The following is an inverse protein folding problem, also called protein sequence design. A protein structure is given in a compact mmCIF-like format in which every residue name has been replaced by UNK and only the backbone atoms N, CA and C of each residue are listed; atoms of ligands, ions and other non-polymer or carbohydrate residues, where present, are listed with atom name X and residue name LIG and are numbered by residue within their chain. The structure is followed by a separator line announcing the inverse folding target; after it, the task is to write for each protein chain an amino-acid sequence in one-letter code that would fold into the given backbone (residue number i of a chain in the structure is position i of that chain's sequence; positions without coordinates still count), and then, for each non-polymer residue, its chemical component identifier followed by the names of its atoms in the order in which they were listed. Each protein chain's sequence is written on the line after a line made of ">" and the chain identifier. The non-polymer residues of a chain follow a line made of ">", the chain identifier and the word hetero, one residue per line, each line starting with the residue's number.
data_IF_429558038479
#
_entry.id   IF_429558038479
#
_cell.length_a   1.000
_cell.length_b   1.000
_cell.length_c   1.000
_cell.angle_alpha   90.00
_cell.angle_beta   90.00
_cell.angle_gamma   90.00
#
_symmetry.space_group_name_H-M   'P 1'
#
loop_
_entity.id
_entity.type
_entity.pdbx_description
1 polymer ?
#
# COMPACT_ATOMS: atom_id res chain seq x y z
N UNK A 1 -19.70 19.31 7.21
CA UNK A 1 -18.73 20.13 7.93
C UNK A 1 -18.93 20.84 8.75
N UNK A 2 -18.17 21.21 9.59
CA UNK A 2 -18.01 22.40 10.76
C UNK A 2 -17.21 23.69 10.59
N UNK A 3 -17.77 24.81 10.36
CA UNK A 3 -16.88 26.06 10.40
C UNK A 3 -16.63 26.70 11.41
N UNK A 4 -15.33 26.80 12.34
CA UNK A 4 -15.16 27.11 13.56
C UNK A 4 -14.85 28.78 13.33
N UNK A 5 -15.62 29.58 14.16
CA UNK A 5 -15.22 31.12 14.01
C UNK A 5 -13.97 31.18 14.56
N UNK A 6 -13.15 32.62 14.73
CA UNK A 6 -12.36 33.24 15.37
C UNK A 6 -13.66 34.00 16.49
N UNK A 7 -12.58 33.72 17.78
CA UNK A 7 -13.36 34.28 18.71
C UNK A 7 -13.48 36.53 18.69
N UNK A 8 -14.31 36.44 18.76
CA UNK A 8 -15.12 38.12 18.31
C UNK A 8 -14.83 38.18 17.29
N UNK A 9 -15.54 37.31 16.36
CA UNK A 9 -16.06 37.53 15.03
C UNK A 9 -17.10 38.15 15.15
N UNK A 10 -17.29 39.16 14.00
CA UNK A 10 -18.52 40.19 14.41
C UNK A 10 -19.80 38.92 13.26
N UNK A 11 -21.16 39.80 13.56
CA UNK A 11 -22.02 38.94 12.89
C UNK A 11 -22.33 38.98 11.79
N UNK A 12 -21.53 40.46 10.97
CA UNK A 12 -21.43 40.38 9.39
C UNK A 12 -20.48 39.48 8.96
N UNK A 13 -19.72 39.00 9.39
CA UNK A 13 -18.61 37.97 9.52
C UNK A 13 -19.33 36.78 9.14
N UNK A 14 -19.97 36.38 10.50
CA UNK A 14 -20.66 35.36 10.42
C UNK A 14 -21.64 34.98 9.30
N UNK A 15 -22.42 35.92 8.71
CA UNK A 15 -23.51 36.34 8.18
C UNK A 15 -22.75 36.04 6.74
N UNK A 16 -21.85 36.75 6.44
CA UNK A 16 -20.71 36.57 4.97
C UNK A 16 -20.67 35.23 4.92
N UNK A 17 -20.60 34.14 5.91
CA UNK A 17 -19.83 33.27 5.88
C UNK A 17 -21.11 31.97 5.42
N UNK A 18 -22.48 32.47 5.89
CA UNK A 18 -23.66 31.64 6.06
C UNK A 18 -24.16 31.61 4.44
N UNK A 19 -24.37 32.75 3.93
CA UNK A 19 -24.41 33.33 2.60
C UNK A 19 -23.86 32.75 1.63
N UNK A 20 -22.67 32.78 2.11
CA UNK A 20 -21.27 32.04 0.83
C UNK A 20 -21.97 30.19 1.35
N UNK A 21 -21.98 30.06 2.54
CA UNK A 21 -22.38 28.58 2.12
C UNK A 21 -23.58 27.97 1.26
N UNK A 22 -24.89 29.02 1.79
CA UNK A 22 -25.95 28.84 1.28
C UNK A 22 -25.70 28.96 -0.77
N UNK A 23 -25.06 29.69 -1.14
CA UNK A 23 -25.22 29.89 -2.64
C UNK A 23 -24.15 29.08 -2.82
N UNK A 24 -23.51 28.11 -2.00
CA UNK A 24 -23.04 26.50 -2.43
C UNK A 24 -23.82 25.45 -2.56
N UNK A 25 -25.09 25.81 -1.86
CA UNK A 25 -26.23 24.82 -2.03
C UNK A 25 -26.29 23.69 -0.67
N UNK A 26 -25.28 24.50 0.50
CA UNK A 26 -25.54 23.72 1.91
C UNK A 26 -26.80 24.38 2.27
N UNK A 27 -27.06 23.55 3.09
CA UNK A 27 -27.97 23.90 4.32
C UNK A 27 -26.89 24.13 5.59
N UNK A 28 -27.45 24.97 6.41
CA UNK A 28 -26.85 25.71 7.30
C UNK A 28 -27.48 25.43 8.71
N UNK A 29 -26.60 25.32 9.91
CA UNK A 29 -26.85 25.18 11.17
C UNK A 29 -25.97 26.32 12.11
N UNK A 30 -26.79 27.44 12.11
CA UNK A 30 -25.64 28.04 13.26
C UNK A 30 -25.86 27.42 15.03
N UNK A 31 -24.89 27.46 15.55
CA UNK A 31 -24.52 27.37 17.20
C UNK A 31 -24.44 28.38 17.70
N UNK A 32 -24.42 29.23 18.11
CA UNK A 32 -23.86 30.81 18.90
C UNK A 32 -23.57 29.91 20.46
N UNK A 33 -22.46 29.41 20.45
CA UNK A 33 -21.67 29.39 21.88
C UNK A 33 -21.15 30.74 22.73
N UNK A 34 -21.39 30.44 24.23
CA UNK A 34 -20.69 31.35 25.23
C UNK A 34 -19.38 31.86 24.70
N UNK A 35 -18.56 31.19 24.23
CA UNK A 35 -16.85 31.03 23.72
C UNK A 35 -16.80 30.89 22.26
N UNK A 36 -17.09 30.38 21.92
CA UNK A 36 -17.18 30.59 20.27
C UNK A 36 -18.47 30.43 19.36
N UNK A 37 -18.82 30.59 18.10
CA UNK A 37 -19.55 30.48 17.35
C UNK A 37 -19.44 29.62 16.03
N UNK A 38 -20.34 28.57 15.76
CA UNK A 38 -19.69 27.49 14.79
C UNK A 38 -21.36 27.21 14.12
N UNK A 39 -20.75 26.76 12.77
CA UNK A 39 -21.53 26.69 11.34
C UNK A 39 -21.88 25.43 11.27
N UNK A 40 -22.59 24.32 11.52
CA UNK A 40 -22.82 23.26 10.72
C UNK A 40 -23.62 23.22 9.63
N UNK A 41 -22.37 22.87 8.45
CA UNK A 41 -22.70 23.25 6.92
C UNK A 41 -23.16 21.42 6.58
N UNK A 42 -24.26 21.14 6.17
CA UNK A 42 -24.53 20.15 5.64
C UNK A 42 -25.48 20.32 4.07
N UNK A 43 -24.77 19.19 3.30
CA UNK A 43 -24.78 18.86 1.58
C UNK A 43 -23.79 18.45 1.08
N UNK A 44 -23.43 18.23 -0.19
CA UNK A 44 -22.54 17.59 -1.04
C UNK A 44 -21.18 18.20 -1.13
N UNK A 45 -20.27 17.52 -0.29
CA UNK A 45 -18.57 18.10 0.08
C UNK A 45 -18.10 18.09 -1.23
N UNK A 46 -18.46 17.73 -2.57
CA UNK A 46 -17.90 17.72 -3.75
C UNK A 46 -18.25 19.51 -4.48
N UNK A 47 -19.16 20.24 -3.94
CA UNK A 47 -19.58 21.48 -4.16
C UNK A 47 -18.36 22.21 -3.74
N UNK A 48 -17.27 21.90 -2.81
CA UNK A 48 -16.72 22.81 -2.10
C UNK A 48 -15.11 22.77 -2.63
N UNK A 49 -15.05 22.78 -3.92
CA UNK A 49 -13.60 21.98 -4.39
C UNK A 49 -13.01 23.12 -4.38
N UNK A 50 -13.68 24.43 -4.97
CA UNK A 50 -13.29 25.78 -5.22
C UNK A 50 -12.93 26.73 -3.75
N UNK A 51 -13.85 26.27 -2.79
CA UNK A 51 -14.09 27.30 -2.10
C UNK A 51 -13.56 27.39 -0.38
N UNK A 52 -12.30 28.43 -0.60
CA UNK A 52 -11.32 28.20 0.48
C UNK A 52 -12.31 29.32 1.86
N UNK A 53 -12.96 28.70 2.26
CA UNK A 53 -13.57 28.79 3.27
C UNK A 53 -12.66 29.23 4.44
N UNK A 54 -11.56 28.63 4.66
CA UNK A 54 -10.51 29.17 5.68
C UNK A 54 -10.39 30.39 5.22
N UNK A 55 -10.22 31.11 4.04
CA UNK A 55 -9.87 32.34 4.05
C UNK A 55 -10.73 33.54 4.19
N UNK A 56 -12.02 33.06 4.32
CA UNK A 56 -13.11 33.85 5.05
C UNK A 56 -13.13 34.67 6.14
N UNK A 57 -13.46 36.23 6.24
CA UNK A 57 -13.01 36.77 7.15
C UNK A 57 -13.79 36.34 8.42
N UNK A 58 -13.35 35.85 9.92
CA UNK A 58 -13.74 35.35 11.22
C UNK A 58 -14.01 34.10 11.09
N UNK A 59 -13.29 33.28 10.08
CA UNK A 59 -13.40 31.58 9.77
C UNK A 59 -11.65 31.70 10.46
N UNK A 60 -12.12 30.42 11.79
CA UNK A 60 -10.49 30.30 12.13
C UNK A 60 -10.26 29.09 11.84
N UNK A 61 -10.87 28.27 11.10
CA UNK A 61 -10.58 26.41 10.72
C UNK A 61 -12.06 25.75 10.47
N UNK A 62 -12.14 25.26 9.30
CA UNK A 62 -12.90 24.15 8.63
C UNK A 62 -12.84 22.58 9.14
N UNK A 63 -13.61 22.05 9.87
CA UNK A 63 -13.46 21.07 10.03
C UNK A 63 -14.50 19.73 9.49
N UNK A 64 -13.72 18.90 8.74
CA UNK A 64 -14.45 18.48 7.55
C UNK A 64 -15.00 16.93 8.72
N UNK A 65 -16.76 16.67 8.21
CA UNK A 65 -17.32 15.89 9.33
C UNK A 65 -17.10 14.17 8.49
N UNK A 66 -17.13 14.04 7.25
CA UNK A 66 -16.63 12.96 6.43
C UNK A 66 -15.32 12.72 6.05
N UNK A 67 -15.09 11.44 6.26
CA UNK A 67 -13.58 11.53 5.71
C UNK A 67 -13.08 11.89 4.39
N UNK A 68 -12.48 11.97 4.06
CA UNK A 68 -12.24 12.69 2.41
C UNK A 68 -11.76 11.59 1.55
N UNK A 69 -11.89 10.10 2.00
CA UNK A 69 -12.20 9.62 0.65
C UNK A 69 -13.54 8.42 0.47
N UNK A 70 -13.52 7.91 0.11
CA UNK A 70 -15.11 7.54 0.23
C UNK A 70 -15.16 5.44 -1.22
N UNK A 71 -14.32 5.66 -1.86
CA UNK A 71 -14.83 4.39 -2.40
C UNK A 71 -13.75 3.04 -1.45
N UNK A 72 -12.68 3.77 -1.13
CA UNK A 72 -11.86 2.82 -0.07
C UNK A 72 -12.63 2.04 1.11
N UNK A 73 -13.75 3.43 1.58
CA UNK A 73 -13.83 3.09 2.81
C UNK A 73 -14.99 1.98 3.14
N UNK A 74 -14.99 1.60 4.07
CA UNK A 74 -15.70 0.81 4.79
C UNK A 74 -17.26 1.34 5.16
N UNK A 75 -17.35 2.63 5.37
CA UNK A 75 -19.13 3.41 5.37
C UNK A 75 -19.51 3.15 3.83
N UNK A 76 -18.41 3.09 2.86
CA UNK A 76 -19.00 2.80 1.15
C UNK A 76 -19.40 1.77 1.17
N UNK A 77 -18.60 0.68 1.38
CA UNK A 77 -18.38 -1.25 0.98
C UNK A 77 -17.89 -1.87 2.15
N UNK A 78 -19.13 -2.35 3.28
CA UNK A 78 -18.88 -2.77 4.62
C UNK A 78 -17.80 -4.35 4.22
N UNK A 79 -18.17 -4.75 3.39
CA UNK A 79 -17.45 -6.18 3.38
C UNK A 79 -16.65 -6.07 2.96
N UNK A 80 -15.15 -6.70 3.40
CA UNK A 80 -13.73 -7.06 2.92
C UNK A 80 -14.00 -6.93 1.20
N UNK A 81 -12.66 -6.47 0.40
CA UNK A 81 -12.39 -7.14 -0.97
C UNK A 81 -11.38 -7.79 -1.08
N UNK A 82 -11.80 -9.11 -1.82
CA UNK A 82 -10.82 -9.98 -2.63
C UNK A 82 -10.49 -9.42 -3.66
N UNK A 83 -9.16 -9.67 -3.58
CA UNK A 83 -8.76 -8.96 -4.72
C UNK A 83 -7.29 -10.52 -5.35
N UNK A 84 -8.00 -10.75 -6.58
CA UNK A 84 -7.48 -12.02 -7.24
C UNK A 84 -6.21 -11.58 -8.26
N UNK A 85 -5.23 -12.38 -8.07
CA UNK A 85 -4.01 -12.28 -8.79
C UNK A 85 -3.75 -13.79 -9.38
N UNK A 86 -4.17 -14.10 -10.43
CA UNK A 86 -4.46 -15.42 -11.17
C UNK A 86 -5.02 -16.16 -10.49
N UNK A 87 -4.28 -17.06 -9.65
CA UNK A 87 -5.09 -18.34 -8.73
C UNK A 87 -5.08 -17.80 -7.26
N UNK A 88 -4.37 -17.12 -7.24
CA UNK A 88 -4.14 -16.15 -5.62
C UNK A 88 -5.54 -14.99 -5.12
N UNK A 89 -5.91 -15.43 -3.90
CA UNK A 89 -6.58 -14.29 -3.50
C UNK A 89 -5.86 -13.66 -1.84
N UNK A 90 -6.24 -12.17 -2.58
CA UNK A 90 -5.66 -11.34 -1.01
C UNK A 90 -7.21 -11.10 -0.43
N UNK A 91 -7.23 -10.77 0.80
CA UNK A 91 -8.20 -10.39 1.52
C UNK A 91 -9.15 -11.78 2.09
N UNK A 92 -9.00 -13.15 1.97
CA UNK A 92 -9.74 -13.92 2.18
C UNK A 92 -9.00 -14.65 3.59
N UNK A 93 -9.66 -15.94 3.60
CA UNK A 93 -8.85 -16.50 5.07
C UNK A 93 -6.91 -16.43 5.18
N UNK A 94 -6.34 -17.19 3.80
CA UNK A 94 -5.30 -17.67 3.60
C UNK A 94 -5.15 -16.21 3.39
N UNK A 95 -3.54 -16.24 4.31
CA UNK A 95 -2.69 -15.55 4.03
C UNK A 95 -1.62 -15.57 3.08
N UNK A 96 -1.28 -14.56 2.19
CA UNK A 96 -0.58 -14.01 1.27
C UNK A 96 0.94 -13.96 1.09
N UNK A 97 1.90 -14.82 0.84
CA UNK A 97 3.02 -14.35 0.65
C UNK A 97 3.75 -14.15 -0.90
N UNK A 98 4.18 -12.90 -1.20
CA UNK A 98 4.66 -12.59 -2.60
C UNK A 98 5.99 -12.71 -1.59
N UNK A 99 7.36 -13.46 -2.65
CA UNK A 99 8.41 -13.66 -1.88
C UNK A 99 9.49 -13.58 -3.49
N UNK A 100 10.95 -13.36 -3.63
CA UNK A 100 11.68 -13.01 -4.43
C UNK A 100 12.41 -11.66 -4.08
N UNK A 101 14.01 -11.84 -5.35
CA UNK A 101 14.49 -10.96 -5.06
C UNK A 101 14.18 -9.51 -5.26
N UNK A 102 15.19 -8.54 -5.04
CA UNK A 102 14.79 -6.91 -4.87
C UNK A 102 14.85 -6.47 -6.42
N UNK A 103 15.98 -6.90 -7.20
CA UNK A 103 16.01 -6.56 -8.46
C UNK A 103 15.98 -7.75 -9.29
N UNK A 104 15.57 -7.98 -10.52
CA UNK A 104 15.70 -9.31 -11.30
C UNK A 104 17.39 -8.92 -11.58
N UNK A 105 18.70 -9.85 -11.71
CA UNK A 105 19.72 -9.51 -11.43
C UNK A 105 20.32 -10.13 -12.84
N UNK A 106 19.86 -11.42 -13.39
CA UNK A 106 20.37 -12.42 -14.12
C UNK A 106 19.18 -13.45 -13.86
N UNK A 107 19.16 -14.24 -15.25
CA UNK A 107 18.31 -15.18 -15.63
C UNK A 107 18.65 -16.32 -14.61
N UNK A 108 19.68 -16.92 -14.23
CA UNK A 108 20.01 -17.99 -13.39
C UNK A 108 19.62 -17.88 -11.97
N UNK A 109 19.82 -15.89 -11.52
CA UNK A 109 19.49 -15.77 -10.77
C UNK A 109 18.01 -15.95 -10.15
N UNK A 110 17.43 -14.98 -10.81
CA UNK A 110 15.80 -15.68 -10.48
C UNK A 110 15.28 -16.68 -10.89
N UNK A 111 15.43 -17.83 -12.13
CA UNK A 111 15.29 -19.06 -11.61
C UNK A 111 15.27 -19.76 -10.77
N UNK A 112 16.65 -19.52 -9.85
CA UNK A 112 16.99 -20.45 -8.81
C UNK A 112 16.55 -19.82 -6.96
N UNK A 113 16.16 -18.67 -7.37
CA UNK A 113 15.01 -17.75 -6.39
C UNK A 113 13.46 -18.37 -6.31
N UNK A 114 13.17 -18.35 -7.85
CA UNK A 114 11.67 -18.59 -8.33
C UNK A 114 11.35 -20.47 -7.89
N UNK A 115 12.40 -21.15 -7.98
CA UNK A 115 12.00 -22.14 -8.06
C UNK A 115 12.00 -22.39 -6.03
N UNK A 116 13.61 -21.85 -5.20
CA UNK A 116 13.39 -21.92 -4.28
C UNK A 116 12.20 -21.17 -2.96
N UNK A 117 11.79 -20.41 -3.39
CA UNK A 117 10.77 -19.48 -3.20
C UNK A 117 8.88 -20.69 -3.36
N UNK A 118 9.31 -20.76 -4.40
CA UNK A 118 7.62 -22.07 -4.81
C UNK A 118 7.83 -23.15 -4.03
N UNK A 119 9.10 -23.99 -3.83
CA UNK A 119 9.29 -24.92 -3.38
C UNK A 119 8.89 -24.64 -1.66
N UNK A 120 9.24 -23.41 -1.24
CA UNK A 120 9.08 -22.83 0.14
C UNK A 120 7.66 -22.75 0.84
N UNK A 121 6.64 -22.50 -0.42
CA UNK A 121 5.15 -22.08 -0.34
C UNK A 121 4.84 -20.57 -0.46
N UNK A 122 5.92 -19.99 -1.69
CA UNK A 122 5.63 -18.72 -1.85
C UNK A 122 4.10 -18.65 -2.52
N UNK A 123 3.10 -17.79 -2.73
CA UNK A 123 2.26 -17.78 -3.77
C UNK A 123 2.14 -16.71 -4.78
N UNK A 124 2.79 -15.77 -4.93
CA UNK A 124 3.29 -15.01 -5.95
C UNK A 124 5.17 -14.54 -6.41
N UNK A 125 5.94 -14.36 -7.38
CA UNK A 125 7.18 -14.00 -7.22
C UNK A 125 7.03 -12.37 -7.26
N UNK A 126 8.12 -12.47 -6.45
CA UNK A 126 8.41 -10.35 -6.75
C UNK A 126 9.60 -10.55 -7.49
N UNK A 127 9.83 -9.41 -8.09
CA UNK A 127 11.17 -8.98 -8.57
C UNK A 127 11.21 -7.74 -9.60
N UNK A 128 12.05 -6.90 -8.81
CA UNK A 128 12.42 -5.38 -9.57
C UNK A 128 13.02 -5.71 -10.87
N UNK A 129 11.77 -4.99 -12.26
CA UNK A 129 12.91 -4.82 -13.24
C UNK A 129 13.61 -3.92 -13.85
N UNK A 130 12.89 -2.55 -12.72
CA UNK A 130 12.89 -1.10 -13.29
C UNK A 130 13.79 -0.30 -11.77
N UNK A 131 14.55 0.00 -11.47
CA UNK A 131 15.02 0.13 -10.50
C UNK A 131 15.17 1.90 -9.80
N UNK A 132 14.11 2.92 -9.26
CA UNK A 132 13.82 3.89 -9.14
C UNK A 132 15.52 4.18 -8.16
N UNK A 133 16.63 4.15 -8.27
CA UNK A 133 17.75 4.77 -7.41
C UNK A 133 18.40 5.94 -6.90
N UNK A 134 18.43 6.31 -5.95
CA UNK A 134 18.81 7.58 -5.38
C UNK A 134 20.43 8.12 -6.08
N UNK A 135 21.26 7.42 -7.16
CA UNK A 135 22.22 7.47 -7.03
C UNK A 135 21.87 6.81 -8.98
N UNK A 136 22.57 7.68 -9.83
CA UNK A 136 22.27 7.17 -11.24
C UNK A 136 23.48 6.25 -11.82
N UNK A 137 24.40 6.07 -10.75
CA UNK A 137 25.89 5.26 -11.31
C UNK A 137 25.28 3.91 -10.77
N UNK A 138 24.37 3.70 -10.01
CA UNK A 138 24.00 2.39 -9.39
C UNK A 138 23.29 1.55 -10.62
N UNK A 139 23.28 0.19 -10.30
CA UNK A 139 22.10 -0.65 -11.48
C UNK A 139 20.85 -0.30 -11.30
N UNK A 140 20.27 -0.01 -12.74
CA UNK A 140 19.24 0.82 -12.64
C UNK A 140 18.08 -0.46 -12.85
N UNK A 141 18.58 -1.72 -13.10
CA UNK A 141 17.53 -2.67 -13.48
C UNK A 141 17.59 -3.38 -14.62
N UNK A 142 17.22 -4.67 -15.53
CA UNK A 142 17.10 -4.79 -16.40
C UNK A 142 15.72 -4.84 -17.36
N UNK A 143 15.58 -4.19 -17.10
CA UNK A 143 14.22 -3.37 -17.62
C UNK A 143 12.95 -4.53 -18.44
N UNK A 144 13.04 -4.23 -19.76
CA UNK A 144 12.15 -5.09 -20.63
C UNK A 144 12.67 -6.65 -20.54
N UNK A 145 13.95 -6.68 -20.29
CA UNK A 145 14.46 -8.06 -20.19
C UNK A 145 14.34 -8.46 -18.87
N UNK A 146 14.35 -7.61 -17.98
CA UNK A 146 14.06 -8.10 -16.57
C UNK A 146 12.51 -8.87 -16.65
N UNK A 147 11.68 -8.28 -17.20
CA UNK A 147 10.43 -8.54 -17.25
C UNK A 147 10.05 -9.88 -18.28
N UNK A 148 10.70 -10.10 -19.24
CA UNK A 148 11.02 -11.51 -19.97
C UNK A 148 11.60 -12.45 -19.24
N UNK A 149 12.57 -12.26 -18.22
CA UNK A 149 12.55 -13.63 -17.38
C UNK A 149 11.56 -13.37 -16.24
N UNK A 150 11.19 -12.65 -16.10
CA UNK A 150 9.91 -12.98 -14.94
C UNK A 150 8.76 -13.26 -15.20
N UNK A 151 8.30 -13.06 -16.96
CA UNK A 151 7.42 -14.20 -17.57
C UNK A 151 7.69 -15.18 -17.44
N UNK A 152 9.05 -15.71 -17.93
CA UNK A 152 9.56 -17.52 -17.95
C UNK A 152 9.41 -17.94 -16.77
N UNK A 153 9.96 -17.02 -15.76
CA UNK A 153 9.71 -17.68 -13.93
C UNK A 153 8.16 -18.19 -13.97
N UNK A 154 7.37 -17.04 -14.04
CA UNK A 154 5.86 -17.59 -14.06
C UNK A 154 5.41 -18.55 -14.22
N UNK A 155 6.17 -19.04 -15.72
CA UNK A 155 5.32 -19.88 -16.53
C UNK A 155 6.07 -21.45 -16.14
N UNK A 156 7.04 -21.23 -15.91
CA UNK A 156 8.02 -22.55 -15.13
C UNK A 156 7.72 -22.86 -13.64
N UNK A 157 7.45 -22.17 -12.84
CA UNK A 157 7.18 -22.25 -11.51
C UNK A 157 5.78 -22.06 -11.04
N UNK A 158 4.69 -21.65 -11.90
CA UNK A 158 3.33 -21.51 -11.20
C UNK A 158 2.86 -19.88 -10.37
N UNK A 159 3.62 -19.32 -10.54
CA UNK A 159 3.96 -18.32 -9.35
C UNK A 159 3.74 -16.66 -10.31
N UNK A 160 2.23 -16.10 -9.74
CA UNK A 160 2.15 -14.88 -10.83
C UNK A 160 2.85 -14.19 -10.47
N UNK A 161 3.12 -12.89 -11.21
CA UNK A 161 4.37 -11.94 -11.13
C UNK A 161 3.65 -10.92 -10.57
N UNK A 162 4.67 -10.34 -9.31
CA UNK A 162 4.56 -8.89 -8.76
C UNK A 162 5.82 -8.23 -8.81
N UNK A 163 5.51 -6.50 -9.52
CA UNK A 163 6.84 -5.96 -10.17
C UNK A 163 6.23 -4.68 -10.48
N UNK A 164 7.18 -3.45 -10.00
CA UNK A 164 7.24 -1.88 -9.92
C UNK A 164 6.89 -1.63 -11.21
N UNK A 165 5.94 -0.44 -11.32
CA UNK A 165 6.11 0.35 -12.80
C UNK A 165 6.30 1.74 -12.16
N UNK A 166 7.04 2.43 -12.84
CA UNK A 166 7.90 3.47 -11.97
C UNK A 166 7.37 4.86 -12.43
N UNK A 167 6.77 4.59 -13.90
CA UNK A 167 6.60 5.74 -14.60
C UNK A 167 4.86 5.59 -15.52
N UNK A 168 4.24 6.56 -16.03
CA UNK A 168 2.91 6.41 -16.21
C UNK A 168 2.96 5.80 -17.98
N UNK A 169 4.37 6.18 -18.39
CA UNK A 169 4.87 6.16 -19.91
C UNK A 169 5.20 3.81 -20.20
N UNK A 170 5.40 3.50 -18.85
CA UNK A 170 5.71 1.66 -18.67
C UNK A 170 4.53 1.09 -18.15
N UNK A 171 2.94 1.63 -17.74
CA UNK A 171 2.44 1.09 -17.35
C UNK A 171 2.20 -0.39 -18.60
N UNK A 172 1.59 0.20 -19.35
CA UNK A 172 1.13 -0.91 -20.95
C UNK A 172 1.98 -2.09 -20.89
N UNK A 173 3.55 -1.61 -20.95
CA UNK A 173 4.73 -2.92 -21.05
C UNK A 173 4.57 -3.34 -19.93
N UNK A 174 4.62 -3.07 -18.77
CA UNK A 174 4.79 -3.97 -17.67
C UNK A 174 3.66 -4.50 -17.46
N UNK A 175 2.76 -4.22 -17.53
CA UNK A 175 1.07 -5.02 -17.66
C UNK A 175 1.07 -5.85 -18.66
N UNK A 176 1.95 -5.60 -19.55
CA UNK A 176 1.92 -7.55 -20.24
C UNK A 176 2.78 -8.64 -19.96
N UNK A 177 3.37 -8.01 -19.16
CA UNK A 177 3.93 -9.10 -18.24
C UNK A 177 3.93 -9.67 -17.28
N UNK A 178 3.36 -8.46 -16.14
CA UNK A 178 3.03 -8.67 -15.03
C UNK A 178 1.49 -9.31 -14.71
N UNK A 179 1.53 -10.15 -13.30
CA UNK A 179 -0.16 -10.51 -13.40
C UNK A 179 -0.42 -9.38 -11.92
N UNK A 180 0.21 -8.59 -11.38
CA UNK A 180 -0.04 -7.30 -10.30
C UNK A 180 0.94 -6.22 -10.57
N UNK A 181 0.53 -4.94 -10.37
CA UNK A 181 0.89 -3.90 -11.10
C UNK A 181 1.65 -3.07 -9.34
N UNK A 182 3.67 -3.24 -8.88
CA UNK A 182 3.45 -2.59 -7.87
C UNK A 182 3.58 -1.04 -8.01
N UNK A 183 2.77 -0.47 -7.13
CA UNK A 183 3.33 1.25 -7.12
C UNK A 183 4.29 0.97 -5.92
N UNK A 184 5.65 1.54 -6.29
CA UNK A 184 7.02 1.77 -4.99
C UNK A 184 6.29 3.01 -3.96
N UNK A 185 6.73 3.05 -2.62
CA UNK A 185 6.65 3.92 -1.78
C UNK A 185 7.13 5.50 -1.78
N UNK A 186 7.85 5.59 -3.17
CA UNK A 186 8.10 6.90 -3.62
C UNK A 186 7.44 7.76 -4.83
N UNK A 187 6.54 6.27 -5.30
CA UNK A 187 5.33 7.25 -6.47
C UNK A 187 4.10 6.46 -5.72
N UNK A 188 4.27 6.57 -4.37
CA UNK A 188 2.79 6.57 -3.89
C UNK A 188 1.31 7.86 -3.92
N UNK A 189 2.56 8.99 -4.19
CA UNK A 189 1.35 9.91 -4.55
C UNK A 189 1.94 10.67 -6.29
N UNK A 190 2.34 9.68 -6.56
CA UNK A 190 2.81 10.36 -8.44
C UNK A 190 1.23 10.05 -8.68
N UNK A 191 0.41 11.02 -9.07
CA UNK A 191 -1.18 11.13 -9.14
C UNK A 191 -1.03 10.55 -10.53
N UNK A 192 -0.59 10.66 -11.46
CA UNK A 192 -0.43 10.77 -13.15
C UNK A 192 0.02 8.93 -12.89
N UNK A 193 0.80 8.61 -12.53
CA UNK A 193 0.93 6.81 -12.87
C UNK A 193 -0.32 6.18 -11.93
N UNK A 194 -0.37 7.19 -10.85
CA UNK A 194 -1.67 5.87 -9.99
C UNK A 194 -3.44 5.58 -11.13
N UNK A 195 -3.22 7.34 -11.77
CA UNK A 195 -4.47 7.23 -13.08
C UNK A 195 -4.58 6.31 -13.72
N UNK A 196 -2.82 5.98 -14.20
CA UNK A 196 -2.99 5.38 -15.42
C UNK A 196 -2.98 3.74 -15.17
N UNK A 197 -2.17 3.46 -14.13
CA UNK A 197 -2.13 1.90 -13.50
C UNK A 197 -4.01 1.94 -13.04
N UNK A 198 -4.76 2.90 -12.42
CA UNK A 198 -5.89 2.16 -12.30
C UNK A 198 -6.74 2.41 -13.55
N UNK A 199 -6.53 2.59 -15.00
CA UNK A 199 -7.61 2.59 -16.14
C UNK A 199 -6.03 1.08 -16.66
N UNK A 200 -5.10 0.41 -16.53
CA UNK A 200 -5.18 -0.75 -16.69
C UNK A 200 -5.50 -1.79 -16.44
N UNK A 201 -6.17 -1.45 -15.49
CA UNK A 201 -7.38 -2.70 -14.68
C UNK A 201 -6.91 -3.93 -14.08
N UNK A 202 -5.52 -3.78 -14.15
CA UNK A 202 -4.61 -5.25 -12.80
C UNK A 202 -4.93 -5.27 -11.76
N UNK A 203 -4.47 -5.98 -11.25
CA UNK A 203 -5.01 -5.74 -9.35
C UNK A 203 -3.48 -4.60 -9.23
N UNK A 204 -3.29 -3.79 -7.99
CA UNK A 204 -2.18 -3.03 -7.37
C UNK A 204 -1.70 -3.55 -6.33
N UNK A 205 -0.25 -3.67 -6.53
CA UNK A 205 -0.38 -3.42 -4.60
C UNK A 205 0.51 -2.06 -4.42
N UNK A 206 -0.36 -1.13 -3.90
CA UNK A 206 0.15 0.14 -3.15
C UNK A 206 0.79 0.65 -2.38
N UNK A 207 2.31 0.44 -2.29
CA UNK A 207 3.35 0.48 -0.91
C UNK A 207 2.18 2.17 -0.28
N UNK A 208 2.42 2.21 1.03
CA UNK A 208 2.50 3.25 1.57
C UNK A 208 4.05 4.39 1.43
N UNK A 209 3.90 5.43 1.43
CA UNK A 209 4.91 6.20 1.04
C UNK A 209 5.45 6.62 2.43
N UNK A 210 6.83 6.67 2.61
CA UNK A 210 7.90 6.76 3.50
C UNK A 210 7.42 7.98 5.03
N UNK A 211 6.37 8.76 4.44
CA UNK A 211 6.22 9.86 5.15
C UNK A 211 4.41 10.03 5.34
N UNK A 212 4.19 9.36 4.52
CA UNK A 212 2.35 9.44 4.35
C UNK A 212 1.27 9.23 5.48
N UNK A 213 0.24 9.39 5.98
CA UNK A 213 -0.20 9.15 7.06
C UNK A 213 -1.25 8.17 6.51
N UNK A 214 -2.04 7.48 6.97
CA UNK A 214 -2.78 6.31 6.72
C UNK A 214 -3.78 7.10 6.05
N UNK A 215 -4.29 7.77 6.06
CA UNK A 215 -5.52 9.09 5.07
C UNK A 215 -4.99 9.14 4.40
N UNK A 216 -3.59 9.59 4.12
CA UNK A 216 -2.91 10.20 2.39
C UNK A 216 -2.41 8.66 2.05
N UNK A 217 -2.46 7.91 2.20
CA UNK A 217 -2.29 5.97 1.83
C UNK A 217 -3.69 5.88 0.91
N UNK A 218 -4.82 6.06 1.77
CA UNK A 218 -6.10 5.87 1.30
C UNK A 218 -6.66 6.75 0.37
N UNK A 219 -6.15 7.85 0.54
CA UNK A 219 -6.51 8.99 -0.34
C UNK A 219 -5.74 7.84 -2.10
N UNK A 220 -4.44 7.82 -1.60
CA UNK A 220 -3.92 7.32 -3.03
C UNK A 220 -4.48 6.51 -3.41
N UNK A 221 -4.99 5.24 -2.65
CA UNK A 221 -5.72 4.29 -2.99
C UNK A 221 -7.70 4.74 -3.74
N UNK A 222 -8.00 5.88 -3.31
CA UNK A 222 -8.89 6.16 -3.92
C UNK A 222 -9.22 6.74 -5.76
N UNK A 223 -7.68 7.38 -5.66
CA UNK A 223 -6.98 7.66 -7.16
C UNK A 223 -7.02 6.67 -7.97
N UNK A 224 -6.88 5.49 -7.66
CA UNK A 224 -6.41 4.09 -8.43
C UNK A 224 -7.89 3.44 -8.49
N UNK A 225 -8.92 3.63 -7.32
CA UNK A 225 -10.56 3.25 -7.46
C UNK A 225 -11.08 4.23 -8.16
N UNK A 226 -10.75 5.95 -8.66
CA UNK A 226 -11.67 6.57 -9.64
C UNK A 226 -11.58 6.17 -10.51
N UNK A 227 -10.59 5.65 -11.32
CA UNK A 227 -10.47 5.09 -12.55
C UNK A 227 -11.02 3.86 -13.09
N UNK A 228 -12.10 3.28 -11.95
CA UNK A 228 -12.67 2.01 -12.40
C UNK A 228 -11.97 0.92 -11.43
N UNK A 229 -10.84 1.02 -11.24
CA UNK A 229 -10.26 -0.55 -10.73
C UNK A 229 -10.61 -0.60 -9.19
N UNK A 230 -10.97 -1.68 -8.82
CA UNK A 230 -11.40 -1.55 -7.37
C UNK A 230 -10.37 -2.50 -7.15
N UNK A 231 -9.46 -3.22 -7.56
CA UNK A 231 -8.43 -4.70 -7.71
C UNK A 231 -6.94 -4.22 -6.47
N UNK A 232 -7.23 -3.31 -5.62
CA UNK A 232 -6.33 -2.78 -5.09
C UNK A 232 -5.88 -3.80 -3.65
N UNK A 233 -4.76 -3.69 -3.23
CA UNK A 233 -4.00 -4.14 -2.23
C UNK A 233 -3.29 -3.02 -1.84
N UNK A 234 -3.36 -2.97 -0.23
CA UNK A 234 -2.15 -1.84 0.28
C UNK A 234 -0.69 -2.60 0.74
N UNK A 235 0.13 -2.19 0.90
CA UNK A 235 1.28 -2.49 1.53
C UNK A 235 2.09 -1.71 2.71
N UNK A 236 2.01 -1.60 4.01
CA UNK A 236 2.12 -1.22 4.79
C UNK A 236 3.95 -1.67 4.73
N UNK A 237 5.05 -0.42 5.12
CA UNK A 237 6.46 -0.77 4.24
C UNK A 237 7.45 0.05 5.17
N UNK A 238 7.23 0.42 6.26
CA UNK A 238 7.35 1.30 7.65
C UNK A 238 7.87 2.99 6.94
N UNK A 239 7.58 3.69 7.96
CA UNK A 239 7.69 5.11 8.38
C UNK A 239 8.99 5.98 8.17
N UNK A 240 9.43 6.69 7.81
CA UNK A 240 11.24 7.58 8.28
C UNK A 240 10.12 8.54 9.43
N UNK A 241 10.98 7.87 10.47
CA UNK A 241 11.17 8.59 11.86
C UNK A 241 12.47 8.95 12.24
N UNK A 242 12.66 9.71 13.24
CA UNK A 242 14.03 10.01 14.15
C UNK A 242 14.67 8.81 14.63
N UNK A 243 14.38 7.15 14.25
CA UNK A 243 15.28 6.39 14.49
C UNK A 243 16.48 5.73 13.40
N UNK A 244 17.39 5.34 13.82
CA UNK A 244 18.16 5.23 12.80
C UNK A 244 18.78 3.70 12.70
N UNK A 245 18.48 3.34 14.18
CA UNK A 245 18.99 1.75 14.17
C UNK A 245 18.17 0.61 12.63
N UNK A 246 17.49 1.72 12.21
CA UNK A 246 16.30 0.20 11.17
C UNK A 246 16.37 1.26 10.42
N UNK A 247 16.17 1.12 8.94
CA UNK A 247 16.04 1.59 7.67
C UNK A 247 14.34 2.75 7.86
N UNK A 248 13.72 2.32 7.79
CA UNK A 248 12.15 2.40 8.49
C UNK A 248 11.58 2.17 10.02
N UNK A 249 10.80 2.82 10.86
CA UNK A 249 9.95 2.31 11.26
C UNK A 249 8.58 1.73 10.87
N UNK A 250 8.62 0.21 11.51
CA UNK A 250 7.29 -0.12 10.47
C UNK A 250 6.40 -0.19 11.32
N UNK A 251 5.32 0.55 10.67
CA UNK A 251 3.80 1.04 11.69
C UNK A 251 3.23 -0.35 11.72
N UNK A 252 2.66 -1.14 12.52
CA UNK A 252 2.10 -1.99 12.31
C UNK A 252 1.02 -1.71 13.10
N UNK A 253 0.55 -0.95 13.92
CA UNK A 253 -0.72 -0.42 13.84
C UNK A 253 -1.94 -0.09 13.33
N UNK A 254 -0.79 0.78 11.93
CA UNK A 254 -1.52 1.24 10.38
C UNK A 254 -2.34 0.00 9.82
N UNK A 255 -2.02 -1.52 10.21
CA UNK A 255 -2.52 -2.62 9.81
C UNK A 255 -3.50 -2.55 10.41
N UNK A 256 -4.33 -2.44 11.65
CA UNK A 256 -5.83 -3.16 11.76
C UNK A 256 -6.84 -1.30 12.00
N UNK A 257 -5.85 -0.35 11.43
CA UNK A 257 -6.43 0.92 11.21
C UNK A 257 -6.63 0.94 10.23
N UNK A 258 -5.73 0.23 9.38
CA UNK A 258 -6.57 0.23 7.90
C UNK A 258 -7.66 -0.93 7.69
N UNK A 259 -7.81 -1.93 8.43
CA UNK A 259 -8.57 -2.91 7.97
C UNK A 259 -9.88 -2.28 9.02
N UNK A 260 -9.88 -1.80 9.61
CA UNK A 260 -10.87 -0.36 10.12
C UNK A 260 -11.74 0.32 9.14
N UNK A 261 -10.97 1.04 8.53
CA UNK A 261 -10.91 2.01 7.78
C UNK A 261 -11.76 2.08 6.51
N UNK A 262 -10.88 0.62 6.01
CA UNK A 262 -10.83 0.85 4.35
C UNK A 262 -11.73 -0.99 4.63
N UNK A 263 -12.24 -1.54 3.55
CA UNK A 263 -12.62 -2.78 2.72
C UNK A 263 -11.56 -3.39 2.26
N UNK A 264 -10.23 -2.62 1.87
CA UNK A 264 -9.48 -3.24 0.64
C UNK A 264 -8.35 -4.08 1.62
N UNK A 265 -7.71 -5.21 1.06
CA UNK A 265 -6.59 -6.23 1.64
C UNK A 265 -5.28 -5.35 1.86
N UNK A 266 -4.75 -5.61 3.10
CA UNK A 266 -3.61 -4.99 3.52
C UNK A 266 -2.39 -6.02 3.99
N UNK A 267 -1.03 -5.84 2.94
CA UNK A 267 -0.35 -6.70 3.46
C UNK A 267 1.28 -5.92 3.82
N UNK A 268 1.81 -6.53 4.30
CA UNK A 268 3.31 -5.95 5.03
C UNK A 268 4.56 -6.28 4.70
N UNK A 269 5.52 -5.61 4.01
CA UNK A 269 7.07 -5.48 3.74
C UNK A 269 7.89 -5.32 4.49
N UNK A 270 8.24 -6.19 5.77
CA UNK A 270 9.10 -6.40 6.47
C UNK A 270 10.40 -6.19 5.86
N UNK A 271 10.75 -6.75 5.19
CA UNK A 271 12.19 -6.33 4.33
C UNK A 271 13.02 -5.01 4.19
N UNK A 272 11.74 -4.28 3.33
CA UNK A 272 12.33 -2.73 3.50
C UNK A 272 11.85 -2.27 4.58
N UNK A 273 10.83 -2.54 5.73
CA UNK A 273 9.95 -1.70 6.52
C UNK A 273 11.23 -2.12 7.80
N UNK A 274 12.16 -2.84 7.37
CA UNK A 274 13.50 -2.67 8.56
C UNK A 274 14.74 -2.63 7.82
N UNK A 275 14.56 -3.11 6.73
CA UNK A 275 15.96 -2.68 5.78
C UNK A 275 17.46 -4.04 6.74
N UNK A 276 17.00 -5.19 7.45
CA UNK A 276 17.45 -5.76 8.41
C UNK A 276 17.08 -6.92 8.01
N UNK A 277 17.89 -7.89 7.35
CA UNK A 277 16.96 -9.36 7.39
C UNK A 277 16.99 -10.23 8.77
N UNK A 278 17.87 -10.06 9.35
CA UNK A 278 17.44 -10.68 11.29
C UNK A 278 16.45 -10.11 11.57
N UNK A 279 15.71 -9.36 11.21
CA UNK A 279 14.51 -8.85 11.99
C UNK A 279 12.62 -9.06 10.78
N UNK A 280 13.15 -9.57 9.77
CA UNK A 280 12.20 -9.83 8.95
C UNK A 280 11.51 -10.69 9.45
N UNK A 281 11.88 -11.91 10.20
CA UNK A 281 11.53 -13.25 10.19
C UNK A 281 10.18 -12.62 11.62
N UNK A 282 10.80 -12.02 12.18
CA UNK A 282 9.80 -10.99 13.93
C UNK A 282 9.24 -10.06 13.19
N UNK A 283 9.18 -9.69 12.60
CA UNK A 283 8.08 -8.57 11.83
C UNK A 283 7.04 -9.27 10.95
N UNK A 284 7.52 -10.09 10.56
CA UNK A 284 6.82 -10.92 10.01
C UNK A 284 5.69 -11.69 10.66
N UNK A 285 6.37 -12.11 11.54
CA UNK A 285 4.95 -12.93 12.56
C UNK A 285 4.14 -11.45 12.99
N UNK A 286 4.80 -10.52 13.24
CA UNK A 286 3.62 -9.99 13.90
C UNK A 286 3.04 -8.91 13.01
N UNK A 287 3.43 -8.82 11.98
CA UNK A 287 2.29 -8.65 10.95
C UNK A 287 1.58 -9.59 10.63
N UNK A 288 1.07 -10.69 10.78
CA UNK A 288 0.42 -11.53 10.50
C UNK A 288 -0.81 -12.15 11.62
N UNK A 289 0.13 -11.79 13.07
CA UNK A 289 -0.80 -11.68 14.24
C UNK A 289 -1.24 -10.19 14.28
N UNK A 290 -1.01 -9.02 13.39
CA UNK A 290 -1.92 -7.99 13.69
C UNK A 290 -2.93 -7.65 12.27
N UNK A 291 -3.07 -9.18 11.84
CA UNK A 291 -4.20 -9.31 11.08
C UNK A 291 -3.72 -8.94 9.65
N UNK A 292 -2.94 -8.92 9.31
CA UNK A 292 -2.34 -8.75 7.75
C UNK A 292 -2.30 -10.02 7.04
N UNK A 293 -3.06 -9.41 5.61
CA UNK A 293 -3.67 -10.30 4.72
C UNK A 293 -2.50 -10.90 3.61
N UNK A 294 -1.40 -10.78 4.08
CA UNK A 294 -0.19 -10.92 3.35
C UNK A 294 1.14 -10.12 3.70
N UNK A 295 2.28 -11.06 3.32
CA UNK A 295 3.61 -10.44 3.26
C UNK A 295 4.09 -10.37 2.13
N UNK A 296 5.02 -9.29 1.88
CA UNK A 296 6.37 -9.15 0.65
C UNK A 296 7.72 -9.23 1.18
N UNK A 297 8.17 -10.36 0.66
CA UNK A 297 9.30 -10.83 1.42
C UNK A 297 10.60 -10.47 0.40
N UNK A 298 11.68 -10.19 0.73
CA UNK A 298 13.22 -10.53 -0.47
C UNK A 298 13.77 -11.77 0.20
N UNK A 299 14.25 -12.34 -0.99
CA UNK A 299 14.51 -13.58 -0.79
C UNK A 299 15.64 -13.85 -2.20
N UNK A 300 17.08 -13.51 -1.50
CA UNK A 300 17.93 -13.30 -2.80
C UNK A 300 19.02 -15.12 -2.17
N UNK A 301 19.24 -15.87 -3.26
CA UNK A 301 20.48 -17.05 -3.13
C UNK A 301 21.41 -16.71 -2.46
N UNK A 302 22.42 -15.67 -3.08
CA UNK A 302 23.55 -15.00 -2.49
C UNK A 302 23.80 -13.52 -1.86
N UNK A 303 22.65 -13.13 -1.08
CA UNK A 303 22.25 -11.78 -0.23
C UNK A 303 23.91 -10.69 -0.27
N UNK A 304 25.06 -11.46 -0.17
CA UNK A 304 26.43 -11.16 0.01
C UNK A 304 27.12 -10.26 -1.23
N UNK A 305 25.85 -11.55 -2.47
CA UNK A 305 26.68 -10.50 -4.39
C UNK A 305 25.11 -9.32 -4.67
N UNK A 306 24.56 -9.75 -3.83
CA UNK A 306 23.39 -8.67 -4.47
C UNK A 306 23.36 -7.29 -5.28
N UNK A 307 23.21 -6.83 -6.53
CA UNK A 307 23.47 -5.82 -6.31
C UNK A 307 22.37 -4.60 -6.30
N UNK A 308 21.56 -4.79 -5.54
CA UNK A 308 20.65 -4.69 -4.58
C UNK A 308 19.99 -4.97 -3.30
N UNK A 309 20.22 -3.94 -2.18
CA UNK A 309 19.18 -4.32 -0.99
C UNK A 309 19.42 -5.84 -0.81
N UNK A 310 20.69 -6.19 -0.51
CA UNK A 310 21.35 -7.71 0.28
C UNK A 310 21.24 -7.89 1.84
N UNK A 311 21.28 -6.57 2.09
CA UNK A 311 21.09 -6.16 3.97
C UNK A 311 20.16 -7.06 4.26
N UNK A 312 18.85 -7.05 4.09
CA UNK A 312 17.49 -7.51 4.30
C UNK A 312 16.70 -8.15 3.63
N UNK A 313 17.81 -9.21 2.68
CA UNK A 313 16.83 -10.14 2.04
C UNK A 313 17.34 -11.32 2.66
N UNK A 314 16.44 -12.58 3.00
CA UNK A 314 16.89 -13.63 3.14
C UNK A 314 17.61 -14.79 2.28
N UNK A 315 18.09 -15.66 2.30
CA UNK A 315 18.40 -17.10 1.85
C UNK A 315 17.38 -17.85 2.03
N UNK A 316 17.40 -18.24 1.16
CA UNK A 316 16.37 -19.63 0.40
C UNK A 316 16.04 -20.67 1.90
N UNK A 317 16.92 -20.87 2.61
CA UNK A 317 16.89 -21.62 3.82
C UNK A 317 16.47 -20.26 4.90
N UNK A 318 16.51 -19.11 5.46
CA UNK A 318 15.74 -19.03 5.97
C UNK A 318 14.16 -18.42 6.18
N UNK A 319 13.87 -18.43 4.65
CA UNK A 319 12.59 -18.32 3.70
C UNK A 319 12.01 -19.39 4.24
N UNK A 320 12.28 -20.25 4.09
CA UNK A 320 11.40 -22.03 4.40
C UNK A 320 11.29 -21.57 5.86
N UNK A 321 12.08 -21.72 6.58
CA UNK A 321 11.82 -21.58 8.26
C UNK A 321 11.06 -20.75 8.66
N UNK A 322 10.81 -19.34 8.25
CA UNK A 322 9.78 -18.22 7.84
C UNK A 322 8.70 -18.84 7.86
N UNK A 323 8.55 -19.41 6.54
CA UNK A 323 7.08 -19.87 6.47
C UNK A 323 6.20 -20.94 6.89
N UNK A 324 7.04 -21.65 7.51
CA UNK A 324 6.83 -22.51 8.62
C UNK A 324 6.40 -21.80 9.97
N UNK A 325 7.39 -20.69 10.28
CA UNK A 325 6.98 -20.13 11.92
C UNK A 325 5.39 -19.10 11.54
N UNK A 326 5.32 -18.53 10.01
CA UNK A 326 4.43 -17.50 9.97
C UNK A 326 3.00 -18.46 9.95
N UNK A 327 3.25 -19.41 9.16
CA UNK A 327 1.77 -20.88 8.88
C UNK A 327 1.21 -21.15 10.83
N UNK A 328 2.24 -21.53 11.39
CA UNK A 328 2.12 -21.81 13.12
C UNK A 328 1.28 -20.25 13.90
N UNK A 329 1.72 -18.93 13.21
CA UNK A 329 1.52 -17.97 13.84
C UNK A 329 -0.16 -17.64 13.12
N UNK A 330 -0.03 -17.60 11.73
CA UNK A 330 -1.65 -17.72 10.55
C UNK A 330 -2.41 -18.42 11.54
N UNK A 331 -2.44 -19.85 11.81
CA UNK A 331 -3.15 -20.62 12.63
C UNK A 331 -3.75 -20.40 14.16
N UNK A 332 -2.55 -19.66 15.24
CA UNK A 332 -3.42 -19.27 16.40
C UNK A 332 -3.96 -17.74 15.89
N UNK A 333 -3.93 -17.01 14.82
CA UNK A 333 -4.74 -16.01 15.17
C UNK A 333 -6.04 -16.22 13.78
N UNK A 334 -6.52 -17.51 13.88
CA UNK A 334 -8.00 -18.21 13.16
C UNK A 334 -7.53 -17.48 11.31
N UNK A 335 -6.24 -17.88 11.15
CA UNK A 335 -6.25 -17.69 9.03
C UNK A 335 -5.09 -19.05 8.64
N UNK A 336 -5.02 -18.59 7.72
CA UNK A 336 -4.32 -20.12 7.26
C UNK A 336 -3.33 -19.69 5.91
N UNK A 337 -2.15 -20.69 6.27
CA UNK A 337 -0.89 -20.20 5.40
C UNK A 337 -0.59 -22.11 5.17
N UNK A 338 -1.43 -22.51 3.95
CA UNK A 338 -1.37 -24.19 4.02
C UNK A 338 0.22 -24.22 2.99
N UNK A 339 1.53 -25.05 3.52
CA UNK A 339 2.55 -25.25 2.90
C UNK A 339 2.51 -26.52 2.30
N UNK A 340 3.13 -26.36 1.16
CA UNK A 340 3.60 -27.79 0.68
C UNK A 340 3.50 -29.15 1.58
N UNK A 341 2.85 -29.99 0.98
CA UNK A 341 3.57 -30.95 1.95
C UNK A 341 4.87 -31.37 1.74
N UNK A 342 5.62 -31.34 3.13
CA UNK A 342 6.88 -31.74 2.98
C UNK A 342 7.17 -32.55 2.39
N UNK A 343 8.38 -32.68 1.42
CA UNK A 343 9.58 -33.43 1.63
C UNK A 343 10.37 -33.31 2.84
N UNK A 344 10.08 -34.13 3.83
CA UNK A 344 10.59 -34.80 4.83
C UNK A 344 11.99 -34.77 4.17
N UNK A 345 13.55 -34.35 4.95
CA UNK A 345 14.84 -34.81 4.60
C UNK A 345 14.93 -36.14 5.41
#
# INVERSE_FOLDING_TARGET
>A
MIIVMKRGSTRDQVDQVIEHLERLGFGVHLSEGVEQTVIGAIGDKSRLGAANLELLPGVERVVPILKPFKLVSREFRPESSQVRVGPVVFGGDQIVVAAGPCSVESHQQLMETAEAVARAGAHLLRGGAFKPRTSPYSFQGLEEEGLKILAEARERFGLPVVTEVVSPESVELVASYADMLQIGARNMQNFQLLREVGRSGKPVLLKRGMAATVEEWLMAAEYILSEGNFNVVLCERGLRTFETATRFTLDLNAVPLAKELTHLPVVVDPSHGTGKWSLVPAMSRAAVAAGADGLLIEVHPRPEEALSDGPQSLTPKRFTALMEQVAAVAEAVGRRLPLPAGQTA
#
